data_IF_618545189425
#
_entry.id   IF_618545189425
#
_cell.length_a   1.000
_cell.length_b   1.000
_cell.length_c   1.000
_cell.angle_alpha   90.00
_cell.angle_beta   90.00
_cell.angle_gamma   90.00
#
_symmetry.space_group_name_H-M   'P 1'
#
loop_
_entity.id
_entity.type
_entity.pdbx_description
1 polymer ?
#
# COMPACT_ATOMS: atom_id res chain seq x y z
N UNK A 1 17.22 -5.53 -9.14
CA UNK A 1 15.59 -4.76 -9.44
C UNK A 1 15.07 -6.01 -8.51
N UNK A 2 15.00 -7.64 -8.48
CA UNK A 2 13.80 -8.25 -8.31
C UNK A 2 14.66 -8.20 -6.81
N UNK A 3 15.60 -8.34 -5.94
CA UNK A 3 16.06 -8.55 -4.47
C UNK A 3 15.56 -7.08 -3.78
N UNK A 4 15.72 -6.24 -4.47
CA UNK A 4 15.08 -4.41 -4.24
C UNK A 4 13.87 -4.59 -3.25
N UNK A 5 13.07 -5.33 -4.73
CA UNK A 5 11.44 -5.27 -4.41
C UNK A 5 11.17 -6.16 -3.44
N UNK A 6 11.58 -7.21 -3.10
CA UNK A 6 11.28 -7.98 -2.47
C UNK A 6 11.64 -7.15 -0.79
N UNK A 7 12.89 -6.65 -0.92
CA UNK A 7 13.33 -5.95 0.46
C UNK A 7 12.11 -4.90 0.77
N UNK A 8 11.81 -3.98 -0.34
CA UNK A 8 10.78 -3.14 -0.24
C UNK A 8 9.95 -3.78 0.38
N UNK A 9 8.94 -4.80 -0.63
CA UNK A 9 7.90 -5.39 0.16
C UNK A 9 8.31 -5.87 1.02
N UNK A 10 8.88 -6.34 1.90
CA UNK A 10 9.05 -6.65 3.64
C UNK A 10 8.81 -5.51 4.96
N UNK A 11 10.09 -4.62 4.35
CA UNK A 11 10.05 -3.60 4.97
C UNK A 11 8.42 -2.44 4.84
N UNK A 12 8.04 -2.12 3.95
CA UNK A 12 7.14 -1.08 3.61
C UNK A 12 5.78 -2.39 4.16
N UNK A 13 5.88 -3.44 4.23
CA UNK A 13 4.69 -4.13 4.98
C UNK A 13 4.85 -4.23 6.66
N UNK A 14 5.92 -4.44 7.02
CA UNK A 14 6.47 -4.07 8.48
C UNK A 14 6.29 -2.79 9.15
N UNK A 15 6.37 -1.89 8.05
CA UNK A 15 5.79 -0.43 8.60
C UNK A 15 4.26 -0.14 8.74
N UNK A 16 3.99 -0.18 7.52
CA UNK A 16 2.62 0.11 7.27
C UNK A 16 1.48 -0.99 8.46
N UNK A 17 1.52 -1.96 8.46
CA UNK A 17 1.16 -2.65 9.78
C UNK A 17 1.38 -2.54 10.93
N UNK A 18 2.64 -2.21 11.18
CA UNK A 18 2.94 -1.68 12.60
C UNK A 18 2.26 -0.16 13.11
N UNK A 19 2.26 0.30 12.30
CA UNK A 19 1.66 1.94 12.30
C UNK A 19 0.12 2.08 12.18
N UNK A 20 -0.46 1.24 11.35
CA UNK A 20 -1.70 1.17 11.01
C UNK A 20 -2.19 0.12 12.58
N UNK A 21 -1.55 -0.73 13.37
CA UNK A 21 -1.84 -1.39 14.43
C UNK A 21 -1.64 -0.54 15.31
N UNK A 22 -0.80 0.36 15.50
CA UNK A 22 -0.12 1.14 16.56
C UNK A 22 -1.60 1.89 16.83
N UNK A 23 -2.23 2.81 15.45
CA UNK A 23 -3.40 3.56 15.37
C UNK A 23 -4.55 2.92 16.02
N UNK A 24 -4.65 1.42 15.57
CA UNK A 24 -6.04 0.76 16.42
C UNK A 24 -5.89 0.81 18.20
N UNK A 25 -4.54 0.04 18.36
CA UNK A 25 -3.87 0.48 19.65
C UNK A 25 -4.45 1.75 20.26
N UNK A 26 -4.15 2.42 19.97
CA UNK A 26 -4.48 3.82 20.84
C UNK A 26 -6.09 4.25 20.45
N UNK A 27 -6.42 4.22 19.16
CA UNK A 27 -8.08 4.39 19.49
C UNK A 27 -8.99 3.54 19.86
N UNK A 28 -8.74 2.37 19.97
CA UNK A 28 -9.73 1.18 19.93
C UNK A 28 -9.14 0.07 21.75
N UNK A 29 -8.05 0.75 21.97
CA UNK A 29 -7.62 0.09 23.12
C UNK A 29 -6.59 -1.48 22.84
N UNK A 30 -6.88 -1.69 21.45
CA UNK A 30 -6.66 -3.23 20.98
C UNK A 30 -5.29 -3.51 21.36
N UNK A 31 -4.94 -4.76 21.68
CA UNK A 31 -3.59 -5.46 22.27
C UNK A 31 -2.93 -5.79 20.26
N UNK A 32 -1.39 -4.98 20.77
CA UNK A 32 -0.57 -4.49 19.26
C UNK A 32 -0.60 -5.70 18.62
N UNK A 33 -0.15 -7.09 19.16
CA UNK A 33 0.14 -7.84 18.94
C UNK A 33 -1.12 -9.03 17.88
N UNK A 34 -2.01 -8.93 18.39
CA UNK A 34 -3.08 -9.54 18.04
C UNK A 34 -3.86 -8.38 16.07
N UNK A 35 -3.56 -6.95 16.67
CA UNK A 35 -4.07 -6.55 15.41
C UNK A 35 -3.08 -6.40 14.41
N UNK A 36 -1.72 -6.80 15.17
CA UNK A 36 -0.74 -7.01 13.54
C UNK A 36 -1.13 -8.30 13.42
N UNK A 37 -1.75 -9.21 14.08
CA UNK A 37 -1.08 -10.79 12.92
C UNK A 37 -2.83 -10.64 12.43
N UNK A 38 -3.32 -10.08 13.19
CA UNK A 38 -5.10 -10.07 11.66
C UNK A 38 -4.66 -9.22 10.55
N UNK A 39 -4.13 -7.69 10.95
CA UNK A 39 -4.22 -7.15 9.59
C UNK A 39 -2.81 -7.68 8.56
N UNK A 40 -1.81 -7.88 9.22
CA UNK A 40 -1.29 -9.11 8.70
C UNK A 40 -1.20 -10.17 7.62
N UNK A 41 -1.60 -11.37 8.20
CA UNK A 41 -2.75 -12.22 7.45
C UNK A 41 -3.72 -11.98 6.28
N UNK A 42 -4.61 -10.71 6.44
CA UNK A 42 -5.44 -10.25 5.22
C UNK A 42 -4.62 -9.37 4.43
N UNK A 43 -3.73 -8.70 4.96
CA UNK A 43 -2.79 -7.47 3.98
C UNK A 43 -2.05 -8.37 2.99
N UNK A 44 -1.22 -9.35 3.53
CA UNK A 44 0.08 -9.85 3.28
C UNK A 44 -0.06 -10.49 1.57
N UNK A 45 -1.13 -10.76 1.24
CA UNK A 45 -1.73 -11.45 0.04
C UNK A 45 -2.08 -10.74 -0.86
N UNK A 46 -2.40 -9.54 -0.79
CA UNK A 46 -2.94 -8.27 -1.48
C UNK A 46 -1.44 -7.38 -1.69
N UNK A 47 -1.05 -7.68 -0.54
CA UNK A 47 0.69 -6.71 -0.90
C UNK A 47 1.79 -7.37 -2.01
N UNK A 48 1.59 -8.42 -1.41
CA UNK A 48 2.41 -9.69 -2.76
C UNK A 48 2.03 -9.34 -4.17
N UNK A 49 0.64 -9.68 -4.11
CA UNK A 49 -0.01 -9.21 -5.29
C UNK A 49 -0.17 -8.59 -5.97
N UNK A 50 -0.48 -7.06 -5.45
CA UNK A 50 -0.64 -5.92 -5.92
C UNK A 50 0.30 -4.31 -5.58
N UNK A 51 1.04 -4.84 -4.39
CA UNK A 51 2.24 -3.88 -3.98
C UNK A 51 3.32 -4.08 -5.10
N UNK A 52 4.03 -5.37 -5.03
CA UNK A 52 5.14 -5.26 -5.68
C UNK A 52 4.78 -5.39 -7.21
N UNK A 53 3.83 -5.82 -8.13
CA UNK A 53 3.48 -5.09 -9.31
C UNK A 53 3.50 -3.75 -9.56
N UNK A 54 2.89 -3.38 -8.95
CA UNK A 54 3.10 -1.83 -8.84
C UNK A 54 4.31 -0.82 -8.45
N UNK A 55 4.62 -1.28 -7.38
CA UNK A 55 6.59 -1.10 -7.58
C UNK A 55 7.29 -1.18 -9.05
N UNK A 56 7.09 -2.33 -9.27
CA UNK A 56 7.92 -2.78 -11.03
C UNK A 56 7.09 -1.97 -11.98
N UNK A 57 5.56 -1.73 -11.84
CA UNK A 57 5.47 -1.05 -13.00
C UNK A 57 5.81 0.80 -12.76
N UNK A 58 5.91 1.16 -11.83
CA UNK A 58 6.59 2.35 -10.98
C UNK A 58 8.12 2.44 -11.60
N UNK A 59 8.65 1.84 -11.28
CA UNK A 59 9.88 2.03 -12.26
C UNK A 59 10.09 2.37 -13.66
N UNK A 60 9.31 0.98 -14.08
CA UNK A 60 9.47 1.21 -15.54
C UNK A 60 8.86 2.28 -16.48
N UNK A 61 7.94 3.30 -15.76
CA UNK A 61 6.91 4.39 -16.36
C UNK A 61 8.15 5.46 -16.20
N UNK A 62 8.98 5.43 -14.86
CA UNK A 62 9.79 6.52 -14.32
C UNK A 62 10.97 6.09 -15.02
N UNK A 63 11.47 4.82 -15.97
CA UNK A 63 12.46 5.01 -16.02
C UNK A 63 13.62 6.04 -16.88
N UNK A 64 13.29 6.78 -17.58
CA UNK A 64 13.33 7.81 -18.38
C UNK A 64 13.14 9.19 -17.59
N UNK A 65 13.01 9.18 -16.53
CA UNK A 65 12.85 10.49 -15.36
C UNK A 65 14.12 10.62 -14.41
N UNK A 66 14.54 12.36 -14.53
CA UNK A 66 15.76 11.97 -13.79
C UNK A 66 14.77 13.35 -12.62
N UNK A 67 15.95 13.09 -11.26
CA UNK A 67 15.48 14.44 -10.32
C UNK A 67 14.25 13.96 -9.86
N UNK A 68 13.40 15.25 -9.59
CA UNK A 68 12.44 16.22 -8.94
C UNK A 68 11.52 15.07 -9.46
N UNK A 69 11.08 15.12 -10.78
CA UNK A 69 10.11 14.31 -11.65
C UNK A 69 9.88 13.13 -11.86
N UNK A 70 11.15 12.40 -11.62
CA UNK A 70 11.24 10.42 -11.23
C UNK A 70 10.36 10.66 -9.79
N UNK A 71 10.69 10.98 -8.77
CA UNK A 71 10.25 10.74 -7.46
C UNK A 71 8.85 11.43 -7.24
N UNK A 72 8.61 12.67 -8.13
CA UNK A 72 6.83 13.24 -8.45
C UNK A 72 5.86 12.26 -8.75
N UNK A 73 6.62 11.98 -10.03
CA UNK A 73 5.24 10.49 -10.82
C UNK A 73 4.92 9.38 -9.61
N UNK A 74 6.59 8.64 -9.39
CA UNK A 74 6.63 7.66 -8.48
C UNK A 74 5.84 7.54 -7.08
N UNK A 75 5.65 8.81 -6.70
CA UNK A 75 4.49 9.15 -5.61
C UNK A 75 3.16 8.89 -6.29
N UNK A 76 3.04 9.72 -7.37
CA UNK A 76 1.25 9.76 -8.05
C UNK A 76 1.09 8.07 -8.63
N UNK A 77 2.10 7.69 -8.57
CA UNK A 77 1.48 6.09 -8.99
C UNK A 77 1.45 5.42 -7.79
N UNK A 78 2.33 5.40 -6.97
CA UNK A 78 1.85 4.58 -5.69
C UNK A 78 0.30 5.11 -5.40
N UNK A 79 0.17 6.47 -4.76
CA UNK A 79 -1.07 6.89 -4.20
C UNK A 79 -2.25 6.56 -5.41
N UNK A 80 -1.99 6.79 -6.41
CA UNK A 80 -3.11 6.38 -7.06
C UNK A 80 -3.52 4.50 -7.42
N UNK A 81 -2.51 4.10 -6.99
CA UNK A 81 -2.99 2.57 -6.98
C UNK A 81 -3.34 2.07 -5.43
N UNK A 82 -2.56 2.53 -4.50
CA UNK A 82 -3.47 3.02 -3.07
C UNK A 82 -4.96 3.17 -2.94
N UNK A 83 -5.10 4.55 -4.00
CA UNK A 83 -6.46 5.33 -4.26
C UNK A 83 -7.34 3.83 -4.59
N UNK A 84 -7.14 3.32 -5.96
CA UNK A 84 -7.52 2.51 -6.73
C UNK A 84 -7.75 1.15 -5.77
N UNK A 85 -6.95 1.14 -5.27
CA UNK A 85 -7.17 -0.84 -4.11
C UNK A 85 -8.76 -0.35 -3.89
N UNK A 86 -9.44 0.04 -2.84
CA UNK A 86 -10.65 -0.31 -2.44
C UNK A 86 -11.34 -0.83 -3.57
N UNK A 87 -11.52 0.33 -4.48
CA UNK A 87 -12.24 -0.15 -6.01
C UNK A 87 -12.19 -1.63 -6.54
N UNK A 88 -10.86 -1.76 -6.72
CA UNK A 88 -10.44 -2.87 -7.52
C UNK A 88 -10.91 -4.37 -5.97
N UNK A 89 -10.86 -4.40 -5.29
CA UNK A 89 -11.12 -5.12 -4.28
C UNK A 89 -12.71 -5.18 -4.33
N UNK A 90 -13.70 -3.99 -3.88
CA UNK A 90 -14.91 -4.40 -3.61
C UNK A 90 -16.05 -4.50 -5.53
N UNK A 91 -15.00 -4.31 -6.24
CA UNK A 91 -15.69 -4.52 -8.13
C UNK A 91 -15.56 -6.43 -7.92
N UNK A 92 -14.65 -6.66 -7.12
CA UNK A 92 -14.06 -8.39 -7.30
C UNK A 92 -14.88 -9.37 -6.13
N UNK A 93 -15.26 -8.60 -4.91
CA UNK A 93 -16.01 -9.21 -3.86
C UNK A 93 -17.28 -8.31 -3.72
N UNK A 94 -17.82 -7.27 -4.16
CA UNK A 94 -18.83 -6.65 -2.95
C UNK A 94 -19.61 -5.72 -4.34
N UNK A 95 -19.08 -6.16 -5.43
CA UNK A 95 -19.69 -5.24 -7.19
C UNK A 95 -21.38 -5.03 -6.80
N UNK A 96 -21.76 -5.63 -5.98
CA UNK A 96 -23.43 -4.96 -5.96
C UNK A 96 -23.33 -3.97 -5.51
N UNK A 97 -22.62 -3.48 -3.87
CA UNK A 97 -23.21 -2.59 -3.08
C UNK A 97 -22.12 -1.51 -3.41
N UNK A 98 -21.17 -1.53 -4.54
CA UNK A 98 -20.60 -0.67 -5.33
C UNK A 98 -21.78 -0.04 -6.47
N UNK A 99 -22.34 -0.91 -7.09
CA UNK A 99 -23.11 -0.62 -8.15
C UNK A 99 -24.70 0.47 -7.46
N UNK A 100 -25.39 -0.11 -6.58
CA UNK A 100 -26.29 -0.25 -5.76
C UNK A 100 -26.48 1.06 -4.78
N UNK A 101 -25.32 1.01 -4.14
CA UNK A 101 -25.51 1.78 -3.08
C UNK A 101 -23.81 2.46 -2.80
N UNK A 102 -23.22 3.07 -3.66
CA UNK A 102 -22.26 3.28 -3.32
C UNK A 102 -21.95 4.22 -2.18
N UNK A 103 -22.52 5.27 -1.46
CA UNK A 103 -22.76 6.06 -0.43
C UNK A 103 -22.01 5.28 0.93
N UNK A 104 -22.92 3.94 1.00
CA UNK A 104 -22.90 2.94 2.59
C UNK A 104 -21.55 2.09 1.81
N UNK A 105 -21.10 1.84 0.90
CA UNK A 105 -20.31 1.08 0.20
C UNK A 105 -19.02 1.48 0.85
N UNK A 106 -18.68 2.83 0.45
CA UNK A 106 -17.95 3.63 0.85
C UNK A 106 -17.23 4.01 2.13
N UNK A 107 -18.56 4.33 3.47
CA UNK A 107 -19.02 4.52 4.44
C UNK A 107 -18.15 3.43 5.16
N UNK A 108 -18.77 2.31 5.08
CA UNK A 108 -18.64 0.68 5.91
C UNK A 108 -16.77 0.79 5.65
N UNK A 109 -16.14 0.78 3.93
CA UNK A 109 -14.70 0.74 3.40
C UNK A 109 -13.86 1.58 4.19
N UNK A 110 -14.00 2.95 4.45
CA UNK A 110 -13.39 4.16 4.98
C UNK A 110 -12.24 3.85 5.55
N UNK A 111 -12.31 3.02 6.25
CA UNK A 111 -10.36 2.29 7.06
C UNK A 111 -9.90 1.58 6.27
N UNK A 112 -10.62 0.74 5.49
CA UNK A 112 -9.39 -0.06 3.80
C UNK A 112 -8.84 1.29 3.20
N UNK A 113 -10.16 2.29 3.05
CA UNK A 113 -9.84 3.03 2.07
C UNK A 113 -8.10 3.81 1.76
N UNK A 114 -8.66 4.30 4.21
CA UNK A 114 -7.09 5.38 4.72
C UNK A 114 -6.46 4.22 4.53
N UNK A 115 -6.19 3.15 4.85
CA UNK A 115 -5.22 2.35 5.30
C UNK A 115 -4.59 1.61 3.78
N UNK A 116 -5.02 1.72 2.70
CA UNK A 116 -4.73 1.57 1.54
C UNK A 116 -3.82 2.51 0.81
N UNK A 117 -4.37 4.07 0.81
CA UNK A 117 -3.29 5.05 0.81
C UNK A 117 -2.66 4.71 1.62
N UNK A 118 -2.40 5.11 2.66
CA UNK A 118 -1.39 5.15 3.60
C UNK A 118 -0.06 4.14 3.53
N UNK A 119 -0.49 2.74 3.11
CA UNK A 119 0.36 1.81 2.59
C UNK A 119 0.87 1.86 1.69
N UNK A 120 0.45 2.69 0.72
CA UNK A 120 0.54 2.31 -0.29
C UNK A 120 1.97 4.11 -0.52
N UNK A 121 1.59 4.86 0.66
CA UNK A 121 2.78 5.61 0.65
C UNK A 121 4.21 5.62 1.71
N UNK A 122 3.85 4.10 2.45
CA UNK A 122 4.95 3.96 2.78
C UNK A 122 5.66 2.98 2.14
N UNK A 123 4.93 2.25 1.25
CA UNK A 123 6.00 1.86 -0.03
C UNK A 123 6.79 2.51 -1.06
N UNK A 124 5.93 3.68 -1.28
CA UNK A 124 6.80 4.98 -2.07
C UNK A 124 8.06 4.72 -1.14
N UNK A 125 7.42 5.59 -0.01
CA UNK A 125 8.39 5.80 1.07
C UNK A 125 10.19 4.69 1.04
N UNK A 126 9.58 3.72 1.28
CA UNK A 126 11.00 2.46 1.00
C UNK A 126 11.20 2.36 -0.27
N UNK A 127 10.88 2.00 -1.09
CA UNK A 127 11.12 2.03 -2.30
C UNK A 127 12.03 3.13 -3.11
N UNK A 128 11.50 4.12 -2.90
CA UNK A 128 12.62 5.29 -3.55
C UNK A 128 13.64 5.62 -2.52
N UNK A 129 13.55 5.26 -1.02
CA UNK A 129 14.63 4.70 0.27
C UNK A 129 15.48 4.24 -0.12
N UNK A 130 15.28 3.18 -0.64
CA UNK A 130 16.29 1.81 -1.06
C UNK A 130 16.96 1.95 -2.54
N UNK A 131 16.51 2.83 -2.87
CA UNK A 131 16.43 2.97 -4.53
C UNK A 131 17.81 4.21 -4.60
N UNK A 132 18.14 5.15 -3.44
CA UNK A 132 18.76 6.22 -3.28
C UNK A 132 19.88 5.42 -2.25
N UNK A 133 19.89 4.43 -1.70
CA UNK A 133 20.54 3.41 -1.12
C UNK A 133 22.00 2.68 -1.96
N UNK A 134 23.29 3.15 -1.99
CA UNK A 134 23.85 2.13 -2.76
C UNK A 134 24.13 0.44 -2.21
N UNK A 135 23.95 0.49 -1.52
CA UNK A 135 24.66 -0.79 -1.11
C UNK A 135 23.54 -1.69 -1.61
N UNK A 136 22.51 -1.54 -1.97
CA UNK A 136 21.95 -2.84 -2.82
C UNK A 136 21.64 -3.31 -4.49
N UNK A 137 22.45 -3.01 -5.25
CA UNK A 137 22.24 -3.35 -6.62
C UNK A 137 22.32 -4.78 -7.04
#
# INVERSE_FOLDING_TARGET
MFKRKLITLFLASILSISLISSYYVVTDGAPFFSVVSVIGLFAAPFLLLYGLPVSCLSDKLTELLYGKSRLGLSFVLHVSFGFSFLFIVGFIFDSQSILTDFGQFFTMNRDIFIASIFTSVCFWTIDEGIKVCPLIE
#
